data_IF_660997167034
#
_entry.id   IF_660997167034
#
_cell.length_a   1.000
_cell.length_b   1.000
_cell.length_c   1.000
_cell.angle_alpha   90.00
_cell.angle_beta   90.00
_cell.angle_gamma   90.00
#
_symmetry.space_group_name_H-M   'P 1'
#
loop_
_entity.id
_entity.type
_entity.pdbx_description
1 polymer ?
#
# COMPACT_ATOMS: atom_id res chain seq x y z
N UNK A 1 -13.24 16.13 -5.16
CA UNK A 1 -13.90 14.81 -4.72
C UNK A 1 -14.79 14.64 -4.08
N UNK A 2 -16.08 14.14 -4.01
CA UNK A 2 -17.33 13.80 -3.16
C UNK A 2 -16.77 12.55 -2.26
N UNK A 3 -17.77 12.24 -1.27
CA UNK A 3 -17.67 11.23 -0.61
C UNK A 3 -19.28 10.40 -1.34
N UNK A 4 -19.14 9.25 -1.47
CA UNK A 4 -20.20 8.72 -1.64
C UNK A 4 -20.17 7.57 -0.42
N UNK A 5 -21.47 7.77 0.59
CA UNK A 5 -21.03 6.94 1.56
C UNK A 5 -21.52 5.47 0.54
N UNK A 6 -20.56 4.48 0.35
CA UNK A 6 -20.73 3.07 0.22
C UNK A 6 -20.63 2.51 1.70
N UNK A 7 -21.95 1.78 1.99
CA UNK A 7 -21.89 0.55 2.79
C UNK A 7 -20.69 -0.55 3.19
N UNK A 8 -19.38 -0.36 3.21
CA UNK A 8 -18.38 -1.01 3.32
C UNK A 8 -18.11 -1.54 1.94
N UNK A 9 -17.20 -1.13 1.26
CA UNK A 9 -16.32 -1.88 0.72
C UNK A 9 -16.07 -3.42 1.12
N UNK A 10 -16.97 -4.45 1.76
CA UNK A 10 -16.69 -5.67 2.00
C UNK A 10 -15.80 -6.11 1.11
N UNK A 11 -14.79 -6.83 1.62
CA UNK A 11 -13.40 -7.41 1.12
C UNK A 11 -14.59 -8.64 0.19
N UNK A 12 -14.36 -8.69 -1.29
CA UNK A 12 -15.02 -9.70 -1.99
C UNK A 12 -14.63 -11.32 -1.10
N UNK A 13 -15.49 -11.80 -0.86
CA UNK A 13 -15.46 -13.57 -0.40
C UNK A 13 -14.02 -14.18 -1.10
N UNK A 14 -13.75 -13.81 -2.14
CA UNK A 14 -12.77 -14.51 -3.25
C UNK A 14 -11.99 -14.14 -2.64
N UNK A 15 -11.54 -12.62 -2.69
CA UNK A 15 -9.98 -11.65 -2.26
C UNK A 15 -9.62 -12.31 -0.92
N UNK A 16 -10.92 -12.47 0.24
CA UNK A 16 -10.16 -13.42 1.23
C UNK A 16 -10.39 -14.32 1.54
N UNK A 17 -10.58 -15.34 0.39
CA UNK A 17 -10.63 -16.59 -0.03
C UNK A 17 -8.76 -16.71 -0.58
N UNK A 18 -8.37 -16.10 -1.48
CA UNK A 18 -7.22 -15.97 -1.94
C UNK A 18 -6.52 -15.43 -0.82
N UNK A 19 -6.58 -14.54 -0.30
CA UNK A 19 -5.64 -14.00 0.57
C UNK A 19 -5.35 -14.98 2.05
N UNK A 20 -6.08 -15.69 2.33
CA UNK A 20 -6.00 -16.82 3.40
C UNK A 20 -4.92 -18.03 2.68
N UNK A 21 -5.25 -18.02 1.52
CA UNK A 21 -4.45 -19.30 0.72
C UNK A 21 -2.84 -18.87 0.39
N UNK A 22 -3.00 -17.92 0.29
CA UNK A 22 -1.70 -16.88 -0.19
C UNK A 22 -0.27 -17.02 1.28
N UNK A 23 -1.58 -16.65 2.27
CA UNK A 23 -0.90 -16.32 3.74
C UNK A 23 -1.35 -17.57 4.80
N UNK A 24 -1.20 -18.74 4.62
CA UNK A 24 -1.73 -19.70 5.59
C UNK A 24 -1.69 -19.42 7.00
N UNK A 25 -0.60 -18.52 7.89
CA UNK A 25 -0.34 -17.85 8.93
C UNK A 25 -1.25 -16.75 8.97
N UNK A 26 -1.74 -16.16 8.31
CA UNK A 26 -2.24 -15.16 8.66
C UNK A 26 -0.96 -14.05 8.27
N UNK A 27 -1.09 -12.52 8.47
CA UNK A 27 0.21 -11.80 8.07
C UNK A 27 -0.18 -9.96 9.61
N UNK A 28 0.97 -9.89 9.99
CA UNK A 28 0.15 -8.63 10.96
C UNK A 28 -0.68 -7.79 9.96
N UNK A 29 -0.53 -7.20 9.01
CA UNK A 29 -1.29 -6.26 8.23
C UNK A 29 -2.68 -6.64 8.27
N UNK A 30 -3.09 -8.33 8.39
CA UNK A 30 -4.15 -8.96 8.01
C UNK A 30 -4.97 -8.85 9.70
N UNK A 31 -3.87 -9.38 10.61
CA UNK A 31 -4.65 -9.35 11.83
C UNK A 31 -4.49 -7.63 12.33
N UNK A 32 -3.90 -6.59 11.75
CA UNK A 32 -4.20 -5.01 12.53
C UNK A 32 -5.79 -4.70 11.58
N UNK A 33 -5.22 -4.79 10.11
CA UNK A 33 -6.84 -4.80 9.76
C UNK A 33 -8.10 -5.11 10.17
N UNK A 34 -8.08 -6.17 10.85
CA UNK A 34 -9.18 -6.92 11.44
C UNK A 34 -9.40 -6.65 12.63
N UNK A 35 -8.50 -6.07 13.37
CA UNK A 35 -8.79 -5.08 14.26
C UNK A 35 -9.03 -3.57 13.97
N UNK A 36 -8.60 -3.27 13.35
CA UNK A 36 -8.96 -1.63 13.23
C UNK A 36 -10.05 -1.14 11.91
N UNK A 37 -10.99 -3.02 11.95
CA UNK A 37 -12.12 -2.94 11.18
C UNK A 37 -13.35 -2.38 11.65
N UNK A 38 -14.19 -1.56 10.94
CA UNK A 38 -15.32 -0.68 11.33
C UNK A 38 -14.99 0.23 12.93
N UNK A 39 -13.74 0.57 12.85
CA UNK A 39 -13.24 1.78 13.64
C UNK A 39 -14.00 3.43 13.40
N UNK A 40 -13.53 3.22 11.54
CA UNK A 40 -14.20 4.72 11.24
C UNK A 40 -15.42 4.72 10.24
N UNK A 41 -16.45 4.81 9.87
CA UNK A 41 -17.23 5.21 8.40
C UNK A 41 -17.24 6.17 8.02
N UNK A 42 -17.44 6.28 6.58
CA UNK A 42 -17.46 7.59 6.05
C UNK A 42 -18.00 8.34 6.19
N UNK A 43 -19.37 8.49 7.08
CA UNK A 43 -19.78 9.78 7.61
C UNK A 43 -19.10 10.57 8.65
N UNK A 44 -17.79 10.11 9.27
CA UNK A 44 -17.52 10.71 10.36
C UNK A 44 -16.52 12.28 9.36
N UNK A 45 -16.66 11.71 8.25
CA UNK A 45 -15.44 12.60 7.30
C UNK A 45 -16.64 13.06 6.21
N UNK A 46 -17.71 13.61 6.40
CA UNK A 46 -19.00 13.66 5.58
C UNK A 46 -18.64 15.16 5.76
N UNK A 47 -18.34 16.00 6.51
CA UNK A 47 -18.15 17.32 6.50
C UNK A 47 -16.98 18.26 5.80
N UNK A 48 -16.09 17.62 5.65
CA UNK A 48 -14.68 17.69 4.86
C UNK A 48 -14.75 17.39 3.44
N UNK A 49 -15.74 16.94 2.64
CA UNK A 49 -15.48 16.98 1.80
C UNK A 49 -17.21 17.42 0.74
N UNK A 50 -16.69 18.16 -0.20
CA UNK A 50 -17.89 18.78 -0.83
C UNK A 50 -19.04 17.87 -1.44
N UNK A 51 -20.41 18.01 -1.36
CA UNK A 51 -21.65 17.02 -1.32
C UNK A 51 -21.20 16.87 -3.23
N UNK A 52 -20.91 17.85 -4.08
CA UNK A 52 -20.78 18.07 -5.65
C UNK A 52 -19.23 17.83 -5.79
N UNK A 53 -19.09 16.94 -6.68
CA UNK A 53 -18.00 16.41 -7.01
C UNK A 53 -18.19 15.03 -7.47
N UNK A 54 -16.67 14.63 -8.09
CA UNK A 54 -16.46 13.39 -8.72
C UNK A 54 -16.16 12.50 -7.61
N UNK A 55 -16.88 11.17 -7.43
CA UNK A 55 -16.75 10.02 -6.25
C UNK A 55 -15.20 9.83 -6.03
N UNK A 56 -14.92 9.86 -4.63
CA UNK A 56 -13.36 9.50 -4.24
C UNK A 56 -13.21 8.18 -3.63
N UNK A 57 -11.92 7.72 -3.73
CA UNK A 57 -12.30 6.82 -2.61
C UNK A 57 -12.55 7.01 -1.31
N UNK A 58 -13.23 5.75 -0.48
CA UNK A 58 -13.88 5.73 1.19
C UNK A 58 -12.53 6.65 2.08
N UNK A 59 -13.07 7.67 2.67
CA UNK A 59 -12.05 8.08 3.61
C UNK A 59 -12.05 7.55 4.72
N UNK A 60 -12.48 6.52 5.32
CA UNK A 60 -12.40 5.38 6.20
C UNK A 60 -11.53 4.57 5.78
N UNK A 61 -11.57 4.17 4.96
CA UNK A 61 -10.49 2.74 4.23
C UNK A 61 -9.28 3.50 4.00
N UNK A 62 -8.96 4.88 3.59
CA UNK A 62 -7.93 5.49 3.44
C UNK A 62 -7.14 5.87 4.62
N UNK A 63 -8.27 5.90 6.10
CA UNK A 63 -7.22 5.76 7.56
C UNK A 63 -7.21 5.32 7.83
N UNK A 64 -7.80 3.65 7.48
CA UNK A 64 -7.16 2.60 7.83
C UNK A 64 -6.08 1.98 7.20
N UNK A 65 -5.80 2.62 5.78
CA UNK A 65 -4.46 2.22 5.18
C UNK A 65 -3.34 2.88 5.74
N UNK A 66 -3.64 4.52 6.22
CA UNK A 66 -2.95 5.03 6.57
C UNK A 66 -2.04 4.40 8.09
N UNK A 67 -3.03 4.13 8.63
CA UNK A 67 -2.87 3.61 10.30
C UNK A 67 -1.83 2.43 10.16
N UNK A 68 -2.35 1.37 8.78
CA UNK A 68 -1.80 0.29 8.74
C UNK A 68 -0.35 0.90 8.19
N UNK A 69 -0.09 1.86 7.24
CA UNK A 69 0.81 1.89 6.69
C UNK A 69 2.54 2.74 7.89
N UNK A 70 1.63 3.36 9.01
CA UNK A 70 2.16 3.90 10.11
C UNK A 70 2.60 2.73 11.07
N UNK A 71 1.63 1.81 11.34
CA UNK A 71 1.98 0.44 11.90
C UNK A 71 3.26 -0.19 11.62
N UNK A 72 2.96 -0.30 10.49
CA UNK A 72 4.22 -1.30 9.99
C UNK A 72 5.49 -0.74 9.54
N UNK A 73 5.68 0.80 9.28
CA UNK A 73 6.65 1.61 9.14
C UNK A 73 6.79 1.59 7.58
N UNK A 74 5.59 1.59 6.85
CA UNK A 74 5.66 1.45 5.81
C UNK A 74 5.90 3.13 4.86
N UNK A 75 6.34 3.71 3.80
CA UNK A 75 6.32 4.74 3.44
C UNK A 75 5.33 3.92 2.18
N UNK A 76 4.78 5.18 1.55
CA UNK A 76 3.58 4.91 0.80
C UNK A 76 3.74 4.51 -0.65
N UNK A 77 5.47 4.63 -0.99
CA UNK A 77 5.72 3.50 -1.84
C UNK A 77 6.67 1.97 -1.17
N UNK A 78 6.97 2.01 0.22
CA UNK A 78 6.70 0.54 0.24
C UNK A 78 5.61 -0.30 0.33
N UNK A 79 4.49 0.49 0.82
CA UNK A 79 2.98 -0.08 0.88
C UNK A 79 2.71 -0.81 -0.89
N UNK A 80 2.88 0.61 -1.53
CA UNK A 80 2.64 0.23 -3.09
C UNK A 80 3.42 -1.00 -3.43
N UNK A 81 4.55 -0.93 -3.31
CA UNK A 81 5.49 -2.29 -3.76
C UNK A 81 5.32 -3.10 -3.14
N UNK A 82 4.60 -3.58 -1.74
CA UNK A 82 4.04 -4.49 -1.19
C UNK A 82 2.82 -5.60 -2.05
N UNK A 83 1.76 -4.21 -2.38
CA UNK A 83 0.72 -4.18 -2.80
C UNK A 83 1.49 -5.00 -3.95
N UNK A 84 2.28 -4.46 -5.16
CA UNK A 84 2.62 -5.18 -6.32
C UNK A 84 3.09 -6.28 -6.64
N UNK A 85 3.67 -6.43 -5.20
CA UNK A 85 4.60 -8.12 -5.19
C UNK A 85 3.41 -8.58 -4.76
N UNK A 86 2.49 -8.89 -4.00
CA UNK A 86 1.31 -9.55 -3.61
C UNK A 86 0.06 -9.89 -4.96
N UNK A 87 0.00 -8.85 -5.58
CA UNK A 87 -0.83 -9.04 -6.60
C UNK A 87 -0.12 -9.73 -7.93
N UNK A 88 0.99 -9.90 -7.72
CA UNK A 88 1.92 -10.56 -9.18
C UNK A 88 1.79 -11.88 -8.61
N UNK A 89 1.87 -11.85 -7.12
CA UNK A 89 1.77 -13.29 -6.53
C UNK A 89 0.70 -13.89 -6.84
N UNK A 90 -0.70 -13.27 -6.61
CA UNK A 90 -2.09 -14.14 -6.82
C UNK A 90 -2.12 -14.03 -8.18
N UNK A 91 -1.86 -13.65 -8.97
CA UNK A 91 -1.70 -13.62 -10.85
C UNK A 91 -0.92 -14.84 -11.23
N UNK A 92 0.61 -15.21 -10.26
CA UNK A 92 1.29 -16.25 -10.76
C UNK A 92 1.33 -17.25 -10.30
N UNK A 93 -0.03 -17.43 -9.21
CA UNK A 93 0.10 -18.80 -8.98
C UNK A 93 0.79 -19.64 -7.74
N UNK A 94 1.86 -19.09 -7.31
CA UNK A 94 2.97 -20.02 -7.21
C UNK A 94 3.41 -19.55 -5.43
N UNK A 95 2.66 -20.18 -4.57
CA UNK A 95 3.29 -20.66 -3.15
C UNK A 95 4.29 -20.88 -2.77
N UNK A 96 4.99 -20.48 -2.72
CA UNK A 96 6.33 -20.28 -1.77
C UNK A 96 7.36 -19.06 -1.42
N UNK A 97 7.37 -18.37 -0.92
CA UNK A 97 8.65 -17.63 -0.41
C UNK A 97 8.06 -16.19 -0.10
N UNK A 98 8.51 -15.50 0.60
CA UNK A 98 8.26 -14.27 1.15
C UNK A 98 9.18 -13.37 0.55
N UNK A 99 8.38 -12.38 -0.45
CA UNK A 99 8.78 -11.58 -1.42
C UNK A 99 10.34 -10.97 -0.01
N UNK A 100 12.10 -11.27 -0.36
CA UNK A 100 12.26 -10.05 0.32
C UNK A 100 12.29 -8.84 -0.43
N UNK A 101 12.13 -7.73 0.15
CA UNK A 101 11.89 -6.35 -0.75
C UNK A 101 13.28 -6.43 -0.25
N UNK A 102 13.88 -5.89 -1.76
CA UNK A 102 15.17 -5.54 -1.94
C UNK A 102 15.37 -4.32 -1.53
N UNK A 103 17.14 -4.09 -0.74
CA UNK A 103 17.03 -3.33 0.40
C UNK A 103 16.75 -1.96 -0.81
N UNK A 104 15.67 -0.97 0.04
CA UNK A 104 15.87 0.29 -0.81
C UNK A 104 16.63 1.33 -0.33
N UNK A 105 17.43 2.35 -0.94
CA UNK A 105 18.34 3.03 -0.95
C UNK A 105 17.08 4.22 -0.59
N UNK A 106 17.60 4.56 1.03
CA UNK A 106 16.93 5.67 1.58
C UNK A 106 16.78 6.93 1.05
N UNK A 107 15.15 7.53 0.67
CA UNK A 107 14.93 8.39 -0.15
C UNK A 107 15.34 9.97 0.75
N UNK A 108 16.39 10.55 -0.16
CA UNK A 108 17.46 11.94 0.26
C UNK A 108 19.09 11.87 -0.06
N UNK A 109 19.68 10.83 -0.51
CA UNK A 109 21.06 10.56 -1.05
C UNK A 109 21.17 10.97 -2.14
N UNK A 110 21.89 12.16 -2.37
CA UNK A 110 22.07 13.05 -3.95
C UNK A 110 23.16 11.70 -4.54
N UNK A 111 22.60 11.63 -6.28
CA UNK A 111 23.13 10.83 -6.83
C UNK A 111 24.67 11.00 -6.77
N UNK A 112 25.97 10.22 -6.60
CA UNK A 112 27.31 10.91 -6.87
C UNK A 112 27.97 10.82 -7.88
N UNK A 113 28.23 11.99 -8.16
CA UNK A 113 28.52 12.56 -9.49
C UNK A 113 29.67 11.65 -9.84
N UNK A 114 29.65 11.05 -11.10
CA UNK A 114 30.50 9.81 -11.49
C UNK A 114 31.81 10.96 -11.98
N UNK A 115 32.94 10.80 -11.75
CA UNK A 115 33.91 11.88 -11.66
C UNK A 115 33.96 11.50 -13.67
N UNK A 116 33.68 12.64 -14.22
CA UNK A 116 34.39 12.65 -15.25
C UNK A 116 35.36 12.77 -15.36
N UNK A 117 36.17 11.48 -16.52
CA UNK A 117 37.52 11.11 -16.77
C UNK A 117 37.91 12.12 -17.99
N UNK A 118 38.71 13.02 -17.60
CA UNK A 118 39.11 14.08 -18.83
C UNK A 118 39.99 13.78 -19.74
N UNK A 119 39.83 13.70 -20.48
CA UNK A 119 40.61 13.03 -21.87
C UNK A 119 41.72 14.39 -21.97
N UNK A 120 43.10 14.55 -22.32
CA UNK A 120 44.13 15.52 -22.75
C UNK A 120 45.36 14.66 -22.84
N UNK A 121 45.83 14.96 -24.02
CA UNK A 121 46.47 14.54 -25.05
C UNK A 121 47.73 15.16 -25.05
N UNK A 122 48.66 13.74 -25.78
CA UNK A 122 50.36 13.85 -25.79
C UNK A 122 51.03 15.32 -25.68
N UNK A 123 52.30 15.62 -25.77
CA UNK A 123 53.23 15.55 -26.28
C UNK A 123 53.72 14.76 -27.45
#
# INVERSE_FOLDING_TARGET
MCIQPCSGSEVPELTVKVACASNPHGTTAMAIRDHLDGIWRDEDFVEWYPRDGKPGLSPAQLATVSVLQFLLELSDRQAAEAVRWDRLQIRLGHGTGRPRLPPQRPDGLPRALGRGRQGGQAP
#
